data_IF_125080509067
#
_entry.id   IF_125080509067
#
_cell.length_a   1.000
_cell.length_b   1.000
_cell.length_c   1.000
_cell.angle_alpha   90.00
_cell.angle_beta   90.00
_cell.angle_gamma   90.00
#
_symmetry.space_group_name_H-M   'P 1'
#
loop_
_entity.id
_entity.type
_entity.pdbx_description
1 polymer ?
#
# COMPACT_ATOMS: atom_id res chain seq x y z
N UNK A 1 2.83 -8.40 16.80
CA UNK A 1 2.69 -8.76 15.79
C UNK A 1 3.81 -7.84 14.85
N UNK A 2 4.23 -8.35 13.82
CA UNK A 2 4.46 -7.29 12.94
C UNK A 2 3.76 -6.58 12.05
N UNK A 3 4.16 -5.10 12.37
CA UNK A 3 3.70 -4.09 11.61
C UNK A 3 4.74 -3.58 10.32
N UNK A 4 3.72 -3.28 9.24
CA UNK A 4 4.71 -3.16 7.83
C UNK A 4 4.49 -1.32 8.19
N UNK A 5 5.81 -0.27 7.78
CA UNK A 5 6.04 0.52 7.43
C UNK A 5 5.44 0.88 6.25
N UNK A 6 4.45 1.62 5.96
CA UNK A 6 3.89 2.39 4.67
C UNK A 6 4.38 3.69 4.42
N UNK A 7 5.29 3.86 2.66
CA UNK A 7 5.72 4.96 2.38
C UNK A 7 5.44 5.39 0.89
N UNK A 8 5.56 6.69 0.52
CA UNK A 8 4.84 6.79 -0.72
C UNK A 8 6.28 7.61 -1.23
N UNK A 9 6.36 7.84 -2.86
CA UNK A 9 7.41 8.26 -3.10
C UNK A 9 6.93 9.92 -3.86
N UNK A 10 5.62 10.30 -3.03
CA UNK A 10 5.65 11.71 -3.20
C UNK A 10 6.23 12.25 -2.04
N UNK A 11 6.41 13.76 -2.68
CA UNK A 11 6.60 15.04 -1.23
C UNK A 11 5.74 16.16 -1.36
N UNK A 12 4.69 15.25 -1.75
CA UNK A 12 3.02 16.66 -1.41
C UNK A 12 1.96 15.96 -2.12
N UNK A 13 1.21 16.65 -2.85
CA UNK A 13 0.08 16.07 -3.31
C UNK A 13 0.50 15.80 -4.79
N UNK A 14 -0.17 14.70 -5.15
CA UNK A 14 -0.11 14.04 -6.61
C UNK A 14 -0.98 15.01 -7.37
N UNK A 15 -0.26 15.22 -8.77
CA UNK A 15 -1.26 15.64 -9.84
C UNK A 15 -1.77 14.90 -10.74
N UNK A 16 -2.83 14.90 -11.32
CA UNK A 16 -4.03 14.22 -12.28
C UNK A 16 -2.71 14.40 -13.04
N UNK A 17 -3.00 12.39 -13.49
CA UNK A 17 -2.37 12.03 -14.95
C UNK A 17 -0.94 11.84 -14.58
N UNK A 18 0.09 12.18 -13.30
CA UNK A 18 1.15 11.75 -12.87
C UNK A 18 0.81 9.61 -12.38
N UNK A 19 2.43 9.44 -12.10
CA UNK A 19 2.62 7.89 -11.33
C UNK A 19 2.59 8.50 -9.89
N UNK A 20 2.21 7.50 -8.95
CA UNK A 20 2.79 7.14 -7.62
C UNK A 20 3.24 6.07 -7.40
N UNK A 21 4.03 5.39 -6.34
CA UNK A 21 4.80 4.51 -6.02
C UNK A 21 3.98 4.46 -4.36
N UNK A 22 3.77 4.03 -4.12
CA UNK A 22 3.24 3.50 -2.77
C UNK A 22 4.24 2.45 -2.27
N UNK A 23 4.65 2.52 -0.74
CA UNK A 23 5.72 1.23 -0.67
C UNK A 23 5.42 0.36 0.83
N UNK A 24 5.48 -0.71 1.11
CA UNK A 24 5.03 -1.06 1.81
C UNK A 24 5.97 -2.82 2.60
N UNK A 25 7.54 -1.66 3.85
CA UNK A 25 8.19 -2.31 3.31
C UNK A 25 7.97 -3.09 5.23
N UNK A 26 8.75 -4.43 5.05
CA UNK A 26 8.69 -4.96 6.05
C UNK A 26 10.42 -4.78 6.85
N UNK A 27 10.71 -4.63 8.30
CA UNK A 27 11.82 -4.69 9.17
C UNK A 27 12.73 -6.09 8.47
N UNK A 28 11.97 -7.13 8.54
CA UNK A 28 12.37 -8.53 8.14
C UNK A 28 12.51 -8.84 6.68
N UNK A 29 12.93 -7.94 5.82
CA UNK A 29 12.70 -8.72 4.52
C UNK A 29 12.85 -10.23 3.90
N UNK A 30 12.64 -11.22 4.30
CA UNK A 30 12.55 -12.44 3.92
C UNK A 30 11.43 -13.01 2.25
N UNK A 31 12.19 -13.66 1.52
CA UNK A 31 11.27 -14.34 0.55
C UNK A 31 9.94 -14.84 0.75
N UNK A 32 8.65 -14.56 -0.25
CA UNK A 32 7.41 -15.04 -0.11
C UNK A 32 6.57 -14.80 0.21
N UNK A 33 6.40 -13.43 0.73
CA UNK A 33 5.60 -12.16 1.15
C UNK A 33 4.51 -12.26 0.00
N UNK A 34 3.45 -11.52 0.24
CA UNK A 34 2.34 -11.48 -0.47
C UNK A 34 1.80 -9.77 0.33
N UNK A 35 1.30 -8.98 -0.70
CA UNK A 35 1.50 -7.83 0.16
C UNK A 35 0.03 -7.17 -0.20
N UNK A 36 -0.80 -7.05 1.08
CA UNK A 36 -2.38 -6.23 0.66
C UNK A 36 -2.54 -5.31 0.85
N UNK A 37 -3.24 -4.35 0.19
CA UNK A 37 -3.55 -3.27 0.12
C UNK A 37 -5.34 -2.85 0.43
N UNK A 38 -5.23 -1.81 1.04
CA UNK A 38 -6.71 -1.15 0.83
C UNK A 38 -6.63 -0.09 1.34
N UNK A 39 -7.32 0.54 0.24
CA UNK A 39 -8.10 2.17 0.51
C UNK A 39 -9.43 2.48 1.14
N UNK A 40 -9.66 3.26 1.72
CA UNK A 40 -11.05 3.81 2.34
C UNK A 40 -11.78 3.64 2.28
N UNK A 41 -11.83 4.09 0.55
CA UNK A 41 -13.10 4.06 -0.55
C UNK A 41 -13.59 2.40 -1.03
N UNK A 42 -12.33 1.13 -0.40
CA UNK A 42 -12.55 -0.05 -1.09
C UNK A 42 -12.82 -1.06 0.64
N UNK A 43 -13.88 -1.67 -0.44
CA UNK A 43 -14.49 -3.13 0.97
C UNK A 43 -13.34 -4.17 0.39
N UNK A 44 -12.52 -4.10 -0.68
CA UNK A 44 -11.23 -5.40 -0.94
C UNK A 44 -10.03 -5.36 -0.58
N UNK A 45 -9.47 -5.76 -0.61
CA UNK A 45 -7.99 -5.83 -0.62
C UNK A 45 -7.43 -6.16 -2.20
N UNK A 46 -6.54 -5.34 -2.36
CA UNK A 46 -5.88 -5.80 -3.42
C UNK A 46 -4.53 -6.63 -3.18
N UNK A 47 -4.45 -7.93 -3.44
CA UNK A 47 -3.10 -8.61 -3.73
C UNK A 47 -2.02 -8.18 -4.17
N UNK A 48 -0.69 -7.41 -3.85
CA UNK A 48 0.38 -8.00 -5.03
C UNK A 48 1.39 -8.66 -4.75
N UNK A 49 2.01 -9.29 -5.70
CA UNK A 49 3.69 -10.13 -5.70
C UNK A 49 4.52 -9.23 -4.65
N UNK A 50 4.94 -8.12 -5.36
CA UNK A 50 5.69 -6.93 -4.73
C UNK A 50 5.05 -6.19 -3.76
N UNK A 51 6.32 -5.41 -2.73
CA UNK A 51 6.21 -4.43 -1.78
C UNK A 51 5.71 -2.91 -2.50
N UNK A 52 5.32 -3.28 -3.54
CA UNK A 52 4.81 -1.83 -4.24
C UNK A 52 3.29 -1.81 -4.58
N UNK A 53 2.63 -0.57 -4.73
CA UNK A 53 1.51 -0.55 -5.11
C UNK A 53 1.42 1.01 -6.35
N UNK A 54 1.42 0.57 -7.23
CA UNK A 54 1.45 1.75 -8.39
C UNK A 54 -0.19 1.90 -9.01
N UNK A 55 -0.37 3.49 -9.15
CA UNK A 55 -1.24 4.01 -9.39
C UNK A 55 -0.70 4.75 -10.49
N UNK A 56 -0.91 4.41 -11.77
CA UNK A 56 -0.19 5.00 -12.85
C UNK A 56 -0.64 6.24 -13.71
N UNK A 57 -1.76 6.67 -13.30
CA UNK A 57 -2.55 7.64 -13.45
C UNK A 57 -3.46 8.31 -13.01
N UNK A 58 -2.88 8.92 -12.03
CA UNK A 58 -3.53 9.41 -10.53
C UNK A 58 -5.16 10.13 -10.97
N UNK A 59 -6.32 10.04 -10.55
CA UNK A 59 -6.94 10.23 -11.00
C UNK A 59 -7.85 11.44 -9.12
N UNK A 60 -9.00 12.51 -9.27
CA UNK A 60 -9.25 12.61 -7.82
C UNK A 60 -9.66 11.73 -7.41
N UNK A 61 -10.40 10.57 -7.45
CA UNK A 61 -11.02 9.59 -7.24
C UNK A 61 -9.80 8.57 -6.27
N UNK A 62 -8.38 8.68 -6.69
CA UNK A 62 -7.01 7.94 -6.13
C UNK A 62 -6.74 8.64 -4.63
N UNK A 63 -7.67 9.76 -4.65
CA UNK A 63 -7.10 10.46 -3.11
C UNK A 63 -7.68 9.47 -2.09
N UNK A 64 -7.05 9.54 -0.73
CA UNK A 64 -7.79 8.92 0.62
C UNK A 64 -6.29 8.36 1.26
N UNK A 65 -7.06 7.33 2.44
CA UNK A 65 -6.39 6.77 3.08
C UNK A 65 -5.94 5.45 2.90
N UNK A 66 -4.57 4.98 2.66
CA UNK A 66 -3.97 3.63 2.21
C UNK A 66 -3.31 3.00 3.59
N UNK A 67 -3.81 1.97 3.29
CA UNK A 67 -2.73 0.97 4.54
C UNK A 67 -2.46 -0.70 3.59
N UNK A 68 -1.51 -1.22 3.96
CA UNK A 68 -1.07 -1.96 3.66
C UNK A 68 -0.74 -3.16 4.90
N UNK A 69 -0.46 -4.43 4.86
CA UNK A 69 -0.61 -5.44 5.27
C UNK A 69 0.61 -6.82 4.49
N UNK A 70 1.31 -7.76 5.18
CA UNK A 70 1.63 -8.56 4.26
C UNK A 70 0.91 -10.01 5.16
N UNK A 71 1.15 -10.85 4.39
CA UNK A 71 0.75 -12.30 4.45
C UNK A 71 1.72 -13.26 3.79
N UNK A 72 1.87 -14.63 4.77
CA UNK A 72 2.72 -15.82 3.80
C UNK A 72 1.63 -16.98 4.22
N UNK A 73 2.45 -18.09 3.54
CA UNK A 73 1.66 -19.21 4.25
C UNK A 73 0.59 -20.02 3.83
N UNK A 74 0.05 -21.28 4.22
CA UNK A 74 -0.91 -21.62 3.65
C UNK A 74 -1.77 -22.64 4.46
N UNK A 75 -2.75 -22.38 5.57
CA UNK A 75 -3.89 -20.90 5.54
C UNK A 75 -2.43 -19.56 5.73
N UNK A 76 -3.47 -18.26 4.96
CA UNK A 76 -2.31 -17.55 5.03
C UNK A 76 -2.61 -16.93 6.49
N UNK A 77 -0.91 -16.46 7.24
CA UNK A 77 -1.25 -15.79 8.62
C UNK A 77 -0.91 -14.39 8.01
N UNK A 78 -1.38 -13.02 8.41
CA UNK A 78 -1.23 -11.60 8.26
C UNK A 78 -0.38 -11.07 9.21
N UNK A 79 0.28 -9.93 9.39
CA UNK A 79 0.76 -9.27 9.65
C UNK A 79 0.00 -8.25 10.15
N UNK A 80 -0.05 -6.66 11.04
CA UNK A 80 -1.18 -5.92 11.40
C UNK A 80 -0.82 -5.07 9.97
N UNK A 81 -1.83 -4.72 10.29
CA UNK A 81 -1.84 -3.54 9.05
C UNK A 81 -0.81 -2.26 9.59
N UNK A 82 -0.11 -1.70 8.53
CA UNK A 82 0.26 -0.23 8.73
C UNK A 82 -0.05 0.56 9.11
N UNK A 83 0.19 2.19 9.70
CA UNK A 83 -0.29 3.43 10.01
C UNK A 83 -0.67 3.73 8.53
N UNK A 84 -2.17 4.12 8.60
CA UNK A 84 -2.39 5.01 7.29
C UNK A 84 -1.52 6.24 6.85
N UNK A 85 -1.68 5.87 5.36
CA UNK A 85 -0.88 7.15 4.54
C UNK A 85 -2.06 7.81 3.81
N UNK A 86 -1.89 9.23 4.23
CA UNK A 86 -2.98 10.18 3.12
C UNK A 86 -2.45 10.41 1.78
N UNK A 87 -3.11 9.91 0.70
CA UNK A 87 -2.36 10.27 -0.76
C UNK A 87 -3.31 11.45 -0.88
N UNK A 88 -2.83 12.80 -1.16
CA UNK A 88 -3.32 14.05 -1.44
C UNK A 88 -3.37 14.21 -3.21
N UNK A 89 -4.11 14.40 -3.82
CA UNK A 89 -4.51 14.85 -5.29
C UNK A 89 -4.99 16.21 -5.31
N UNK A 90 -4.12 16.84 -6.41
CA UNK A 90 -4.82 18.25 -7.24
C UNK A 90 -4.78 18.29 -8.64
#
# INVERSE_FOLDING_TARGET
NLKPELTSDLKGAALTGNSVILSCTLKLQSAGWRFYWIKDTQSTETETKTFHYFIRSVSVSDGGQYRCRAGRGNPVYYTDYSDALWVNVT
#
